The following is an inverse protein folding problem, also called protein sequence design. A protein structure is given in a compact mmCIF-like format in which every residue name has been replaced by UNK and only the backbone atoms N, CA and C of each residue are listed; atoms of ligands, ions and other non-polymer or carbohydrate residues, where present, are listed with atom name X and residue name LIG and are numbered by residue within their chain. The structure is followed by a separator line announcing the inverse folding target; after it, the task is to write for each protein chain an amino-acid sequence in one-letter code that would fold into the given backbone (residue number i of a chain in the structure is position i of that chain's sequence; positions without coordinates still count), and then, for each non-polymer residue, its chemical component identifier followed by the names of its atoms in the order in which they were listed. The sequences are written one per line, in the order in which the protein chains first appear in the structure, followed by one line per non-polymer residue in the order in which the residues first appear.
data_IF_881196260199
#
_entry.id   IF_881196260199
#
_cell.length_a   1.000
_cell.length_b   1.000
_cell.length_c   1.000
_cell.angle_alpha   90.00
_cell.angle_beta   90.00
_cell.angle_gamma   90.00
#
_symmetry.space_group_name_H-M   'P 1'
#
loop_
_entity.id
_entity.type
_entity.pdbx_description
1 polymer ?
#
# COMPACT_ATOMS: atom_id res chain seq x y z
N UNK A 1 23.34 -15.51 3.05
CA UNK A 1 22.94 -14.31 3.27
C UNK A 1 23.23 -13.57 4.73
N UNK A 2 23.88 -12.62 4.97
CA UNK A 2 23.80 -11.39 6.12
C UNK A 2 22.39 -11.37 6.56
N UNK A 3 21.28 -12.03 7.62
CA UNK A 3 20.65 -11.28 7.90
C UNK A 3 20.26 -9.95 8.51
N UNK A 4 19.57 -9.57 8.70
CA UNK A 4 19.59 -8.04 8.91
C UNK A 4 19.11 -8.33 10.55
N UNK A 5 19.75 -7.31 12.05
CA UNK A 5 19.17 -7.60 12.78
C UNK A 5 17.80 -6.35 13.51
N UNK A 6 16.84 -7.11 13.58
CA UNK A 6 15.85 -6.17 13.97
C UNK A 6 16.15 -5.56 15.17
N UNK A 7 15.91 -4.04 14.96
CA UNK A 7 16.31 -3.35 16.27
C UNK A 7 15.34 -3.55 17.34
N UNK A 8 16.18 -3.02 18.38
CA UNK A 8 16.08 -3.29 19.57
C UNK A 8 14.27 -3.26 20.34
N UNK A 9 14.36 -1.99 19.60
CA UNK A 9 13.35 -1.17 19.92
C UNK A 9 11.50 -2.10 19.36
N UNK A 10 12.21 -2.65 18.18
CA UNK A 10 10.81 -3.40 17.29
C UNK A 10 11.11 -4.59 18.05
N UNK A 11 11.75 -5.16 18.26
CA UNK A 11 12.07 -6.70 18.95
C UNK A 11 11.37 -6.44 20.71
N UNK A 12 11.38 -5.65 21.26
CA UNK A 12 10.36 -5.62 22.53
C UNK A 12 9.08 -5.50 22.51
N UNK A 13 8.95 -4.99 21.18
CA UNK A 13 7.40 -4.87 20.75
C UNK A 13 7.07 -6.32 20.42
N UNK A 14 7.42 -7.04 19.30
CA UNK A 14 7.13 -8.13 18.91
C UNK A 14 7.03 -9.24 20.10
N UNK A 15 8.55 -8.95 21.23
CA UNK A 15 8.19 -9.92 22.66
C UNK A 15 6.76 -9.71 23.10
N UNK A 16 6.52 -8.61 23.53
CA UNK A 16 5.31 -8.11 24.29
C UNK A 16 3.97 -8.65 23.81
N UNK A 17 4.08 -8.37 21.97
CA UNK A 17 2.96 -8.73 21.00
C UNK A 17 2.51 -10.52 20.93
N UNK A 18 3.83 -10.70 20.96
CA UNK A 18 3.83 -12.35 20.77
C UNK A 18 3.28 -13.07 22.14
N UNK A 19 3.09 -12.51 23.15
CA UNK A 19 2.31 -13.08 24.64
C UNK A 19 0.79 -12.96 24.28
N UNK A 20 0.41 -12.01 23.27
CA UNK A 20 -1.19 -11.40 23.17
C UNK A 20 -2.07 -12.68 22.36
N UNK A 21 -2.97 -13.23 22.63
CA UNK A 21 -3.98 -13.93 22.04
C UNK A 21 -4.06 -13.51 20.27
N UNK A 22 -4.09 -14.16 19.32
CA UNK A 22 -4.37 -13.41 17.78
C UNK A 22 -5.62 -13.30 17.94
N UNK A 23 -5.97 -12.03 16.74
CA UNK A 23 -7.51 -11.66 17.18
C UNK A 23 -7.70 -11.81 15.48
N UNK A 24 -9.26 -12.39 15.35
CA UNK A 24 -9.90 -13.08 14.20
C UNK A 24 -11.09 -12.31 13.88
N UNK A 25 -11.70 -10.98 14.61
CA UNK A 25 -13.01 -10.89 14.08
C UNK A 25 -12.51 -9.09 13.58
N UNK A 26 -13.42 -9.18 12.23
CA UNK A 26 -13.49 -7.81 11.58
C UNK A 26 -13.24 -6.63 12.54
N UNK A 27 -14.04 -6.50 13.32
CA UNK A 27 -14.18 -5.19 14.60
C UNK A 27 -12.83 -4.86 14.87
N UNK A 28 -12.32 -6.20 15.99
CA UNK A 28 -11.29 -6.06 16.94
C UNK A 28 -9.80 -5.79 16.37
N UNK A 29 -9.66 -6.59 15.07
CA UNK A 29 -8.90 -6.39 13.95
C UNK A 29 -9.18 -4.04 13.55
N UNK A 30 -9.61 -4.23 12.99
CA UNK A 30 -10.12 -3.19 12.88
C UNK A 30 -9.71 -2.10 14.01
N UNK A 31 -10.23 -2.08 15.01
CA UNK A 31 -10.01 -0.83 16.36
C UNK A 31 -8.64 -1.18 16.56
N UNK A 32 -7.99 -2.22 16.42
CA UNK A 32 -6.37 -2.80 16.88
C UNK A 32 -5.66 -1.94 15.57
N UNK A 33 -5.79 -1.89 14.65
CA UNK A 33 -5.29 -0.98 13.53
C UNK A 33 -5.57 0.43 13.49
N UNK A 34 -6.52 1.16 14.42
CA UNK A 34 -6.70 2.54 14.32
C UNK A 34 -6.06 3.17 15.56
N UNK A 35 -6.70 1.48 16.83
CA UNK A 35 -5.05 2.06 18.03
C UNK A 35 -3.65 2.10 17.78
N UNK A 36 -2.88 1.25 16.79
CA UNK A 36 -1.82 1.24 16.60
C UNK A 36 -1.56 2.22 15.65
N UNK A 37 -2.02 3.21 14.69
CA UNK A 37 -1.61 3.78 13.82
C UNK A 37 -1.86 5.05 14.92
N UNK A 38 -2.76 5.15 15.89
CA UNK A 38 -2.57 6.90 17.11
C UNK A 38 -1.66 6.62 17.47
N UNK A 39 -1.24 5.34 17.94
CA UNK A 39 -0.20 5.20 19.33
C UNK A 39 1.47 5.13 18.53
N UNK A 40 1.59 4.55 17.62
CA UNK A 40 3.10 3.93 16.92
C UNK A 40 3.06 4.59 15.60
N UNK A 41 2.22 5.96 15.15
CA UNK A 41 3.60 6.92 14.40
C UNK A 41 3.60 8.07 15.23
N UNK A 42 5.07 8.55 13.81
CA UNK A 42 5.35 9.87 14.44
C UNK A 42 4.95 10.60 14.19
N UNK A 43 5.03 12.21 14.73
CA UNK A 43 4.38 12.96 14.72
C UNK A 43 4.07 13.27 13.77
N UNK A 44 2.48 13.77 13.31
CA UNK A 44 1.98 14.53 11.99
C UNK A 44 2.77 15.23 11.22
N UNK A 45 3.45 15.24 10.48
CA UNK A 45 3.62 16.72 9.64
C UNK A 45 2.36 17.23 9.22
N UNK A 46 3.10 18.60 9.22
CA UNK A 46 2.06 19.75 9.17
C UNK A 46 1.98 19.32 7.21
N UNK A 47 0.76 19.98 7.26
CA UNK A 47 0.11 19.98 5.56
C UNK A 47 -0.54 21.39 5.15
N UNK A 48 0.42 22.30 4.21
CA UNK A 48 -1.24 23.58 4.40
C UNK A 48 -2.49 23.39 3.90
N UNK A 49 -2.81 21.82 3.01
CA UNK A 49 -4.13 21.85 2.54
C UNK A 49 -4.47 20.74 2.95
N UNK A 50 -5.59 20.39 3.79
CA UNK A 50 -5.95 19.26 3.55
C UNK A 50 -7.58 19.12 3.53
N UNK A 51 -8.33 18.27 2.68
CA UNK A 51 -9.36 18.29 1.95
C UNK A 51 -10.22 17.19 1.78
N UNK A 52 -11.63 16.48 2.52
CA UNK A 52 -12.10 15.08 2.55
C UNK A 52 -12.98 14.86 1.47
N UNK A 53 -12.61 15.17 0.39
CA UNK A 53 -14.12 15.44 -1.02
C UNK A 53 -14.27 14.05 -1.09
N UNK A 54 -15.75 13.75 -0.93
CA UNK A 54 -16.55 12.44 -1.42
C UNK A 54 -16.22 12.21 -3.13
N UNK A 55 -16.26 11.23 -3.84
CA UNK A 55 -16.72 10.31 -4.82
C UNK A 55 -18.23 10.43 -5.10
N UNK A 56 -19.09 10.53 -5.69
CA UNK A 56 -20.12 10.33 -5.51
C UNK A 56 -20.63 9.09 -6.12
N UNK A 57 -20.78 7.56 -6.43
CA UNK A 57 -21.50 6.97 -7.42
C UNK A 57 -23.00 6.91 -7.35
N UNK A 58 -23.69 5.68 -8.11
CA UNK A 58 -24.88 5.80 -8.28
C UNK A 58 -25.52 5.01 -6.96
N UNK A 59 -24.47 4.18 -6.35
CA UNK A 59 -25.05 2.73 -5.28
C UNK A 59 -24.20 3.42 -4.05
N UNK A 60 -23.27 4.10 -3.36
CA UNK A 60 -22.44 4.10 -2.55
C UNK A 60 -21.49 5.66 -2.61
N UNK A 61 -21.27 6.02 -1.75
CA UNK A 61 -19.65 7.06 -1.87
C UNK A 61 -18.12 6.35 -1.32
N UNK A 62 -17.91 7.27 -2.33
CA UNK A 62 -16.23 6.59 -1.23
C UNK A 62 -15.83 7.54 -1.22
N UNK A 63 -15.09 7.69 0.25
CA UNK A 63 -14.43 8.72 0.93
C UNK A 63 -12.73 9.14 0.52
N UNK A 64 -12.62 10.39 0.37
CA UNK A 64 -10.81 10.75 0.28
C UNK A 64 -10.37 11.43 0.68
N UNK A 65 -9.00 11.56 1.19
CA UNK A 65 -8.57 12.37 1.28
C UNK A 65 -7.18 12.97 0.78
N UNK A 66 -7.08 14.05 0.83
CA UNK A 66 -5.91 15.05 0.11
C UNK A 66 -5.21 15.93 0.94
N UNK A 67 -4.06 15.19 0.92
CA UNK A 67 -2.87 15.94 1.25
C UNK A 67 -2.43 17.10 0.35
N UNK A 68 -2.19 18.33 0.00
CA UNK A 68 -1.35 19.23 -0.66
C UNK A 68 -0.60 20.10 0.01
N UNK A 69 1.11 20.16 -0.45
CA UNK A 69 1.82 20.37 0.33
C UNK A 69 2.02 21.40 0.21
N UNK A 70 1.79 21.94 -1.40
CA UNK A 70 1.90 23.76 -1.62
C UNK A 70 0.71 23.91 -2.75
N UNK A 71 -0.23 24.05 -2.33
CA UNK A 71 -1.35 24.76 -2.82
C UNK A 71 -1.69 25.54 -3.96
N UNK A 72 -0.43 26.56 -4.07
CA UNK A 72 -0.43 27.55 -5.01
C UNK A 72 0.76 26.52 -6.45
N UNK A 73 1.10 25.36 -6.31
CA UNK A 73 2.28 24.94 -7.18
C UNK A 73 0.92 23.84 -7.48
N UNK A 74 1.48 23.85 -9.48
CA UNK A 74 0.60 22.05 -9.58
C UNK A 74 1.88 21.01 -9.58
N UNK A 75 1.46 19.93 -8.76
CA UNK A 75 2.06 19.42 -8.77
C UNK A 75 2.07 17.65 -8.98
N UNK A 76 2.79 16.61 -9.25
CA UNK A 76 2.10 15.46 -9.20
C UNK A 76 1.25 14.73 -8.71
N UNK A 77 0.44 13.81 -9.05
CA UNK A 77 -0.46 13.11 -8.25
C UNK A 77 -0.16 11.86 -7.64
N UNK A 78 -0.04 11.53 -6.50
CA UNK A 78 -0.55 10.02 -6.29
C UNK A 78 -1.39 9.74 -5.44
N UNK A 79 -2.20 8.79 -6.04
CA UNK A 79 -3.21 7.48 -5.61
C UNK A 79 -2.73 6.98 -4.53
N UNK A 80 -3.05 6.92 -3.08
CA UNK A 80 -2.63 6.40 -1.93
C UNK A 80 -3.43 5.01 -1.59
N UNK A 81 -3.56 3.86 -1.88
CA UNK A 81 -4.75 2.57 -1.38
C UNK A 81 -3.86 2.12 -0.03
N UNK A 82 -4.80 2.27 0.94
CA UNK A 82 -4.06 1.71 2.62
C UNK A 82 -4.06 0.26 2.72
N UNK A 83 -3.04 -0.12 3.61
CA UNK A 83 -2.79 -1.82 3.67
C UNK A 83 -3.92 -2.13 4.50
N UNK A 84 -3.66 -3.54 5.15
CA UNK A 84 -5.11 -3.92 6.15
C UNK A 84 -5.24 -4.91 5.38
N UNK A 85 -4.83 -5.90 4.85
CA UNK A 85 -5.66 -7.33 4.08
C UNK A 85 -6.84 -7.38 3.41
N UNK A 86 -7.65 -6.01 2.39
CA UNK A 86 -8.33 -5.86 2.30
C UNK A 86 -9.78 -5.76 3.26
N UNK A 87 -9.81 -5.75 4.64
CA UNK A 87 -10.31 -5.70 5.44
C UNK A 87 -10.18 -5.02 6.95
N UNK A 88 -9.47 -4.34 7.16
CA UNK A 88 -9.04 -3.07 8.05
C UNK A 88 -8.17 -1.79 7.43
N UNK A 89 -7.27 -0.74 8.07
CA UNK A 89 -7.16 0.29 7.78
C UNK A 89 -8.30 1.06 6.89
N UNK A 90 -8.22 2.54 7.06
CA UNK A 90 -8.68 3.60 6.86
C UNK A 90 -7.86 4.82 5.95
N UNK A 91 -8.50 5.83 5.73
CA UNK A 91 -8.03 7.34 5.64
C UNK A 91 -6.80 7.80 6.87
N UNK A 92 -7.44 7.54 7.99
CA UNK A 92 -6.98 7.86 9.12
C UNK A 92 -6.02 6.93 9.95
N UNK A 93 -6.11 5.40 9.28
CA UNK A 93 -4.69 5.10 10.31
C UNK A 93 -3.53 5.22 9.53
N UNK A 94 -3.60 5.79 8.07
CA UNK A 94 -2.54 6.17 7.02
C UNK A 94 -2.14 7.41 6.94
N UNK A 95 -3.04 8.44 7.66
CA UNK A 95 -2.55 9.59 7.73
C UNK A 95 -1.33 10.27 8.30
N UNK A 96 -0.60 9.53 9.26
CA UNK A 96 0.76 10.06 9.45
C UNK A 96 1.82 9.58 8.03
N UNK A 97 1.85 8.68 7.26
CA UNK A 97 2.30 7.96 6.47
C UNK A 97 2.31 8.75 4.71
N UNK A 98 0.53 9.27 4.58
CA UNK A 98 0.41 10.29 3.64
C UNK A 98 1.04 11.72 4.14
N UNK A 99 1.12 11.59 4.76
CA UNK A 99 1.82 13.14 4.92
C UNK A 99 3.51 13.54 4.71
N UNK A 100 3.73 12.33 5.22
CA UNK A 100 5.22 12.09 4.97
C UNK A 100 5.26 12.29 3.39
N UNK A 101 4.84 11.02 2.60
CA UNK A 101 5.13 11.04 1.79
C UNK A 101 4.64 12.69 0.75
N UNK A 102 3.61 13.20 0.94
CA UNK A 102 3.21 14.45 0.32
C UNK A 102 3.89 15.33 0.72
N UNK A 103 4.46 15.46 1.71
CA UNK A 103 5.71 16.72 2.28
C UNK A 103 6.88 16.96 1.46
N UNK A 104 7.71 15.02 1.79
CA UNK A 104 9.01 15.07 1.23
C UNK A 104 8.76 14.64 -0.32
N UNK A 105 7.93 14.31 -1.03
CA UNK A 105 7.94 13.51 -2.30
C UNK A 105 7.67 15.42 -3.22
N UNK A 106 7.00 16.02 -2.44
CA UNK A 106 6.05 17.56 -3.02
C UNK A 106 5.01 16.55 -4.31
N UNK A 107 4.31 16.22 -3.55
CA UNK A 107 3.48 15.51 -4.42
C UNK A 107 2.08 15.41 -4.06
N UNK A 108 0.96 15.86 -4.22
CA UNK A 108 -0.34 15.92 -3.73
C UNK A 108 -0.51 13.89 -3.55
N UNK A 109 -0.75 13.79 -2.58
CA UNK A 109 -1.62 12.20 -1.67
C UNK A 109 -2.51 12.78 -2.01
N UNK A 110 -3.56 11.38 -2.58
CA UNK A 110 -5.01 11.33 -2.19
C UNK A 110 -5.41 10.27 -2.23
N UNK A 111 -5.33 9.85 -0.28
CA UNK A 111 -5.64 8.63 0.25
C UNK A 111 -7.07 8.30 -0.21
N UNK A 112 -7.25 6.86 -0.38
CA UNK A 112 -8.36 5.88 -0.76
C UNK A 112 -9.30 5.35 0.29
N UNK A 113 -10.54 5.74 0.47
CA UNK A 113 -11.37 5.19 1.69
C UNK A 113 -12.43 3.93 1.24
N UNK A 114 -11.12 2.89 0.14
CA UNK A 114 -12.44 1.93 -0.52
C UNK A 114 -13.06 1.08 0.55
N UNK A 115 -14.28 0.41 -0.14
CA UNK A 115 -15.15 -0.44 0.62
C UNK A 115 -14.14 -1.81 1.21
N UNK A 116 -14.51 -2.55 2.41
CA UNK A 116 -13.30 -3.05 2.58
C UNK A 116 -14.47 -4.91 2.97
N UNK A 117 -13.76 -5.79 2.90
CA UNK A 117 -13.71 -7.11 3.64
C UNK A 117 -14.18 -7.31 4.85
N UNK A 118 -15.25 -8.27 5.61
CA UNK A 118 -16.06 -9.02 4.55
C UNK A 118 -17.40 -8.62 4.07
N UNK A 119 -17.62 -7.15 4.67
CA UNK A 119 -18.90 -6.72 4.27
C UNK A 119 -19.56 -6.39 2.62
N UNK A 120 -17.83 -5.82 1.96
CA UNK A 120 -17.83 -5.76 0.81
C UNK A 120 -16.41 -6.99 0.36
N UNK A 121 -16.83 -8.07 -0.16
CA UNK A 121 -15.94 -8.68 -0.92
C UNK A 121 -15.27 -8.41 -1.89
N UNK A 122 -14.10 -9.35 -2.49
CA UNK A 122 -13.47 -9.02 -3.85
C UNK A 122 -14.79 -9.29 -4.73
N UNK A 123 -14.78 -8.13 -6.31
CA UNK A 123 -13.83 -7.60 -6.39
C UNK A 123 -14.46 -6.24 -6.27
N UNK A 124 -14.99 -5.96 -4.60
CA UNK A 124 -15.70 -4.35 -4.35
C UNK A 124 -14.86 -3.05 -4.11
N UNK A 125 -13.81 -3.37 -2.83
CA UNK A 125 -12.74 -2.13 -2.73
C UNK A 125 -11.85 -2.05 -4.22
N UNK A 126 -11.37 -3.33 -4.91
CA UNK A 126 -11.42 -3.21 -6.07
C UNK A 126 -11.31 -1.89 -7.13
N UNK A 127 -12.73 -1.93 -7.60
CA UNK A 127 -14.14 -1.25 -7.94
C UNK A 127 -13.52 0.34 -7.52
N UNK A 128 -13.60 0.63 -6.93
CA UNK A 128 -13.75 1.79 -5.68
C UNK A 128 -12.13 2.62 -5.88
N UNK A 129 -11.42 2.11 -6.19
CA UNK A 129 -9.89 2.24 -6.34
C UNK A 129 -9.81 2.36 -7.92
N UNK A 130 -10.31 2.10 -8.97
CA UNK A 130 -10.72 1.65 -10.28
C UNK A 130 -11.49 3.40 -10.53
N UNK A 131 -12.32 3.86 -10.00
CA UNK A 131 -13.42 4.49 -9.98
C UNK A 131 -12.77 6.18 -9.80
N UNK A 132 -12.44 5.77 -8.41
CA UNK A 132 -11.27 7.11 -7.70
C UNK A 132 -10.26 7.32 -9.18
N UNK A 133 -9.78 6.34 -9.74
CA UNK A 133 -8.63 6.34 -10.60
C UNK A 133 -9.16 7.57 -12.08
N UNK A 134 -10.28 6.55 -12.31
CA UNK A 134 -11.18 7.12 -13.45
C UNK A 134 -11.98 8.52 -13.37
N UNK A 135 -12.37 8.88 -12.49
CA UNK A 135 -12.90 10.42 -11.56
C UNK A 135 -12.08 11.32 -11.22
N UNK A 136 -11.01 10.86 -11.27
CA UNK A 136 -9.81 11.60 -10.59
C UNK A 136 -9.90 13.05 -11.21
N UNK A 137 -9.93 13.70 -12.08
CA UNK A 137 -10.06 14.86 -13.42
C UNK A 137 -11.29 15.83 -12.49
N UNK A 138 -12.27 15.15 -12.28
CA UNK A 138 -13.65 15.79 -11.95
C UNK A 138 -13.53 15.91 -10.45
N UNK A 139 -13.12 14.98 -9.46
CA UNK A 139 -12.82 14.81 -8.15
C UNK A 139 -11.93 16.10 -7.45
N UNK A 140 -10.70 16.13 -8.49
CA UNK A 140 -9.85 17.10 -8.42
C UNK A 140 -9.72 18.38 -9.24
N UNK A 141 -11.01 18.34 -9.37
CA UNK A 141 -10.81 20.07 -10.61
C UNK A 141 -10.45 21.18 -9.41
N UNK A 142 -10.86 21.29 -8.44
CA UNK A 142 -10.43 22.43 -8.02
C UNK A 142 -8.73 22.66 -7.04
N UNK A 143 -8.46 21.26 -7.29
CA UNK A 143 -6.88 21.67 -6.98
C UNK A 143 -5.87 21.73 -7.85
N UNK A 144 -5.03 22.57 -7.55
CA UNK A 144 -3.90 22.39 -8.34
C UNK A 144 -2.61 21.75 -8.34
N UNK A 145 -2.85 20.67 -9.34
CA UNK A 145 -2.37 19.47 -9.39
C UNK A 145 -2.12 18.61 -11.09
N UNK A 146 -1.38 17.91 -11.34
CA UNK A 146 -1.77 17.35 -12.20
C UNK A 146 -2.12 15.68 -12.18
N UNK A 147 -3.13 15.95 -12.70
CA UNK A 147 -4.13 14.38 -13.06
C UNK A 147 -3.18 13.74 -14.32
N UNK A 148 -2.46 14.19 -15.03
CA UNK A 148 -1.63 13.06 -16.36
C UNK A 148 -0.55 12.81 -15.73
N UNK A 149 -0.23 13.29 -14.71
CA UNK A 149 0.99 12.54 -14.16
C UNK A 149 0.55 11.85 -12.84
N UNK A 150 0.51 10.89 -13.00
CA UNK A 150 -0.37 9.99 -11.27
C UNK A 150 0.45 8.71 -11.21
N UNK A 151 0.94 9.03 -10.03
CA UNK A 151 1.50 7.55 -9.34
C UNK A 151 0.09 6.66 -8.67
N UNK A 152 0.50 5.67 -8.44
CA UNK A 152 -0.17 4.60 -7.65
C UNK A 152 0.60 4.28 -6.68
N UNK A 153 0.25 4.52 -5.43
CA UNK A 153 1.05 3.84 -4.19
C UNK A 153 -0.18 3.03 -3.73
N UNK A 154 0.75 1.87 -2.80
CA UNK A 154 0.14 1.13 -1.38
C UNK A 154 1.30 0.13 -0.45
N UNK A 155 0.82 0.05 0.06
CA UNK A 155 0.73 -0.81 1.61
C UNK A 155 0.35 -1.91 1.17
N UNK A 156 0.85 -3.24 1.04
CA UNK A 156 0.75 -5.06 1.69
C UNK A 156 -0.86 -5.05 0.28
N UNK A 157 -1.77 -5.12 1.22
CA UNK A 157 -3.09 -5.31 0.36
C UNK A 157 -3.47 -3.28 -0.50
N UNK A 158 -2.87 -2.35 0.05
CA UNK A 158 -2.95 -1.42 -1.07
C UNK A 158 -2.06 -1.35 -2.36
N UNK A 159 -0.52 -2.17 -2.15
CA UNK A 159 0.42 -2.47 -2.80
C UNK A 159 -0.42 -3.44 -3.96
N UNK A 160 -1.16 -4.55 -3.64
CA UNK A 160 -1.93 -5.32 -4.88
C UNK A 160 -3.29 -4.80 -5.34
N UNK A 161 -3.80 -3.34 -4.49
CA UNK A 161 -4.85 -2.14 -5.14
C UNK A 161 -4.11 -1.63 -6.38
N UNK A 162 -2.66 -1.44 -6.11
CA UNK A 162 -2.30 -0.04 -7.25
C UNK A 162 -1.78 -0.75 -8.12
N UNK A 163 -0.80 -2.36 -8.16
CA UNK A 163 -0.78 -2.99 -9.36
C UNK A 163 -2.05 -3.12 -10.05
N UNK A 164 -3.06 -3.64 -9.07
CA UNK A 164 -4.58 -4.29 -9.98
C UNK A 164 -5.31 -3.28 -11.19
N UNK A 165 -5.34 -1.81 -10.11
CA UNK A 165 -5.58 -0.56 -10.84
C UNK A 165 -4.65 -0.34 -12.19
N UNK A 166 -3.61 -0.33 -12.08
CA UNK A 166 -2.42 0.38 -13.16
C UNK A 166 -2.67 -0.87 -14.21
N UNK A 167 -2.69 -2.33 -14.07
CA UNK A 167 -2.61 -3.45 -14.75
C UNK A 167 -4.14 -3.36 -15.76
N UNK A 168 -5.41 -2.76 -15.42
CA UNK A 168 -6.31 -3.03 -15.74
C UNK A 168 -6.66 -1.60 -16.32
N UNK A 169 -5.88 -0.21 -16.25
CA UNK A 169 -6.18 0.75 -17.09
C UNK A 169 -4.77 0.38 -18.05
N UNK A 170 -3.54 0.82 -17.99
CA UNK A 170 -2.51 -0.16 -18.89
C UNK A 170 -3.20 -0.85 -20.06
N UNK A 171 -4.12 -2.04 -19.66
CA UNK A 171 -4.57 -2.83 -20.97
C UNK A 171 -5.56 -2.11 -21.89
N UNK A 172 -5.80 -0.87 -20.69
CA UNK A 172 -7.34 0.05 -21.63
C UNK A 172 -6.38 1.26 -22.53
N UNK A 173 -4.94 1.51 -22.34
CA UNK A 173 -3.87 2.57 -22.94
C UNK A 173 -3.59 3.61 -22.00
N UNK A 174 -3.89 3.70 -20.67
CA UNK A 174 -4.05 5.07 -20.17
C UNK A 174 -2.40 5.19 -20.10
N UNK A 175 -2.28 6.78 -20.12
CA UNK A 175 -0.92 6.80 -20.11
C UNK A 175 -0.50 8.15 -19.04
N UNK A 176 -1.69 8.40 -17.99
CA UNK A 176 -1.24 8.71 -17.03
C UNK A 176 -0.33 8.44 -16.36
N UNK A 177 -0.77 7.17 -15.98
CA UNK A 177 0.14 6.19 -14.91
C UNK A 177 1.41 6.47 -15.39
N UNK A 178 2.35 6.62 -14.40
CA UNK A 178 3.79 7.13 -14.60
C UNK A 178 4.62 6.63 -13.78
N UNK A 179 4.28 5.84 -12.25
CA UNK A 179 5.09 4.94 -11.51
C UNK A 179 4.15 4.06 -10.50
N UNK A 180 5.13 3.27 -10.33
CA UNK A 180 3.68 2.43 -8.90
C UNK A 180 4.88 2.12 -7.42
N UNK A 181 4.67 2.57 -6.62
CA UNK A 181 5.09 2.58 -5.37
C UNK A 181 4.85 1.60 -4.38
N UNK A 182 5.38 0.10 -4.25
CA UNK A 182 4.73 -0.61 -3.80
C UNK A 182 5.65 -1.21 -2.18
N UNK A 183 4.69 -0.69 -1.40
CA UNK A 183 5.41 -0.83 0.21
C UNK A 183 5.30 -2.32 0.25
N UNK A 184 6.25 -2.92 0.58
CA UNK A 184 6.13 -4.87 1.58
C UNK A 184 4.67 -5.17 0.39
N UNK A 185 4.39 -5.31 -1.10
CA UNK A 185 2.92 -5.62 -1.28
C UNK A 185 2.67 -6.94 -1.44
N UNK A 186 1.27 -7.35 -1.29
CA UNK A 186 0.30 -8.17 -1.46
C UNK A 186 0.47 -8.61 -2.72
N UNK A 187 0.84 -10.13 -3.40
CA UNK A 187 0.89 -10.20 -5.08
C UNK A 187 0.73 -11.61 -5.34
N UNK A 188 0.46 -12.38 -4.39
CA UNK A 188 0.18 -14.15 -4.60
C UNK A 188 -0.43 -14.30 -3.65
N UNK A 189 -1.42 -14.50 -4.01
CA UNK A 189 -2.99 -15.32 -3.14
C UNK A 189 -2.98 -16.38 -2.81
N UNK A 190 -1.99 -16.93 -3.15
CA UNK A 190 -1.92 -18.75 -3.52
C UNK A 190 -0.89 -19.32 -1.76
N UNK A 191 -0.02 -17.94 -1.47
CA UNK A 191 0.64 -18.66 -0.43
C UNK A 191 1.90 -19.31 -0.38
N UNK A 192 2.19 -19.74 -1.94
CA UNK A 192 3.33 -20.45 -1.98
C UNK A 192 4.73 -20.60 -1.54
N UNK A 193 4.95 -19.34 -1.00
CA UNK A 193 6.31 -19.08 -1.41
C UNK A 193 7.20 -19.55 0.30
N UNK A 194 8.40 -19.74 0.16
CA UNK A 194 9.06 -19.92 1.38
C UNK A 194 8.96 -18.99 2.75
N UNK A 195 8.90 -17.71 2.41
CA UNK A 195 8.82 -16.75 3.23
C UNK A 195 7.68 -16.57 4.03
N UNK A 196 6.26 -17.67 3.61
CA UNK A 196 5.28 -17.73 4.50
C UNK A 196 6.03 -19.01 5.65
N UNK A 197 6.62 -19.59 5.54
CA UNK A 197 7.09 -20.86 6.59
C UNK A 197 8.02 -19.95 7.21
N UNK A 198 8.87 -19.08 6.74
CA UNK A 198 10.27 -18.67 7.72
C UNK A 198 9.82 -17.55 8.30
N UNK A 199 8.95 -16.55 8.11
CA UNK A 199 8.60 -15.20 8.70
C UNK A 199 6.85 -15.26 9.14
N UNK A 200 6.34 -16.40 8.90
CA UNK A 200 4.93 -16.96 9.19
C UNK A 200 4.26 -16.79 10.46
N UNK A 201 5.17 -16.92 11.59
CA UNK A 201 4.90 -16.72 12.98
C UNK A 201 6.11 -15.91 13.33
N UNK A 202 5.78 -15.31 14.91
CA UNK A 202 6.37 -14.59 15.92
C UNK A 202 6.54 -12.67 15.18
N UNK A 203 6.39 -12.19 13.62
CA UNK A 203 6.19 -11.12 13.52
C UNK A 203 5.08 -10.50 13.40
N UNK A 204 4.29 -10.24 13.84
CA UNK A 204 3.17 -10.15 13.82
C UNK A 204 2.56 -10.33 12.91
N UNK A 205 2.61 -10.05 11.39
CA UNK A 205 1.69 -10.92 10.25
C UNK A 205 1.90 -12.63 10.19
N UNK A 206 1.05 -13.23 10.79
CA UNK A 206 0.94 -14.46 10.67
C UNK A 206 0.72 -15.04 9.26
N UNK A 207 0.95 -16.32 9.15
CA UNK A 207 0.40 -17.51 7.83
C UNK A 207 -0.94 -17.70 8.33
N UNK A 208 -1.04 -17.81 9.27
CA UNK A 208 -3.22 -18.07 9.89
C UNK A 208 -3.25 -16.71 9.65
N UNK A 209 -3.17 -15.71 10.23
CA UNK A 209 -3.76 -14.50 9.49
C UNK A 209 -3.67 -13.93 8.07
N UNK A 210 -2.59 -13.90 7.51
CA UNK A 210 -3.09 -13.76 5.62
C UNK A 210 -4.20 -14.69 5.06
N UNK A 211 -4.10 -16.40 5.48
CA UNK A 211 -5.70 -16.63 5.18
C UNK A 211 -6.87 -16.73 5.70
N UNK A 212 -6.66 -16.08 7.29
CA UNK A 212 -8.21 -15.33 7.15
C UNK A 212 -8.55 -14.24 6.75
N UNK A 213 -7.79 -13.37 6.34
CA UNK A 213 -8.01 -11.94 5.93
C UNK A 213 -8.19 -12.52 3.83
N UNK A 214 -7.21 -14.08 3.55
CA UNK A 214 -7.71 -13.64 2.03
C UNK A 214 -9.23 -14.33 2.31
N UNK A 215 -9.40 -15.30 3.32
CA UNK A 215 -10.50 -15.64 3.38
C UNK A 215 -11.89 -14.96 3.30
N UNK A 216 -11.58 -13.94 4.05
CA UNK A 216 -12.65 -12.95 4.41
C UNK A 216 -12.61 -12.29 2.91
N UNK A 217 -11.63 -11.92 2.16
CA UNK A 217 -11.75 -11.20 0.88
C UNK A 217 -12.21 -12.03 0.28
N UNK A 218 -12.20 -12.99 0.08
CA UNK A 218 -13.05 -14.16 -1.36
C UNK A 218 -13.86 -14.82 -0.72
N UNK A 219 -14.94 -13.78 0.66
CA UNK A 219 -15.81 -14.85 1.08
C UNK A 219 -16.69 -15.21 0.02
N UNK A 220 -17.03 -14.30 -1.13
CA UNK A 220 -17.97 -14.95 -2.09
C UNK A 220 -17.83 -15.55 -3.50
N UNK A 221 -16.64 -15.73 -2.94
CA UNK A 221 -15.90 -16.72 -4.40
C UNK A 221 -14.77 -16.00 -5.27
N UNK A 222 -14.45 -15.85 -6.31
CA UNK A 222 -13.05 -15.45 -7.00
C UNK A 222 -12.25 -16.44 -7.36
N UNK A 223 -11.37 -15.96 -8.35
CA UNK A 223 -9.87 -16.68 -8.84
C UNK A 223 -9.13 -15.96 -8.24
N UNK A 224 -8.21 -17.07 -6.99
CA UNK A 224 -7.50 -16.44 -6.17
C UNK A 224 -6.33 -15.86 -7.32
N UNK A 225 -5.99 -16.46 -7.98
CA UNK A 225 -5.00 -17.14 -9.14
C UNK A 225 -4.88 -15.72 -9.92
N UNK A 226 -6.14 -15.46 -10.96
CA UNK A 226 -6.84 -14.33 -11.57
C UNK A 226 -6.66 -13.17 -10.85
N UNK A 227 -6.89 -13.02 -9.57
CA UNK A 227 -6.95 -11.58 -8.75
C UNK A 227 -5.52 -11.30 -8.31
N UNK A 228 -4.21 -12.44 -8.58
CA UNK A 228 -3.02 -12.23 -8.16
C UNK A 228 -2.25 -11.38 -9.05
N UNK A 229 -1.78 -10.24 -8.52
CA UNK A 229 -0.91 -9.59 -9.70
C UNK A 229 0.23 -10.31 -10.22
N UNK A 230 0.77 -11.26 -9.45
CA UNK A 230 2.17 -12.14 -9.68
C UNK A 230 1.64 -12.86 -11.19
N UNK A 231 0.62 -13.29 -11.60
CA UNK A 231 -0.09 -14.10 -12.38
C UNK A 231 -0.97 -12.80 -13.50
N UNK A 232 -0.90 -12.14 -13.52
CA UNK A 232 -1.05 -11.36 -14.98
C UNK A 232 -0.54 -11.57 -15.82
N UNK A 233 -1.53 -11.15 -17.13
CA UNK A 233 -0.51 -11.09 -18.60
C UNK A 233 -0.63 -9.81 -18.76
N UNK A 234 0.53 -9.47 -19.53
CA UNK A 234 0.78 -8.18 -20.53
C UNK A 234 2.07 -7.32 -18.92
N UNK A 235 2.28 -7.64 -18.22
CA UNK A 235 3.13 -7.15 -16.98
C UNK A 235 4.17 -6.13 -17.91
N UNK A 236 4.52 -6.60 -18.56
CA UNK A 236 5.44 -5.71 -19.40
C UNK A 236 4.87 -3.89 -19.90
N UNK A 237 3.82 -3.83 -19.73
CA UNK A 237 2.55 -2.73 -19.93
C UNK A 237 2.97 -1.82 -18.61
N UNK A 238 3.52 -2.29 -17.72
CA UNK A 238 3.44 -1.65 -16.34
C UNK A 238 4.45 -0.56 -16.27
N UNK A 239 4.47 1.01 -15.41
CA UNK A 239 5.58 1.95 -15.44
C UNK A 239 6.43 1.35 -15.07
N UNK A 240 7.62 2.23 -14.68
CA UNK A 240 8.07 1.94 -13.62
C UNK A 240 8.16 1.36 -12.25
N UNK A 241 8.46 1.00 -11.65
CA UNK A 241 8.11 0.13 -10.03
C UNK A 241 9.38 0.41 -9.14
N UNK A 242 9.10 1.05 -7.51
CA UNK A 242 9.85 0.96 -6.97
C UNK A 242 9.04 -0.37 -5.62
N UNK A 243 9.92 -1.26 -5.58
CA UNK A 243 9.56 -2.19 -4.53
C UNK A 243 10.14 -2.42 -3.17
N UNK A 244 9.73 -1.92 -1.97
CA UNK A 244 10.32 -1.97 -0.78
C UNK A 244 9.70 -3.44 -0.03
N UNK A 245 10.69 -4.42 0.19
CA UNK A 245 10.11 -5.18 0.77
C UNK A 245 10.94 -5.58 2.24
N UNK A 246 10.39 -5.71 3.12
CA UNK A 246 10.94 -6.20 4.23
C UNK A 246 11.07 -7.46 4.66
N UNK A 247 12.64 -7.83 5.19
CA UNK A 247 12.96 -9.15 5.26
C UNK A 247 12.70 -9.86 5.92
N UNK A 248 12.26 -9.76 7.08
CA UNK A 248 11.22 -10.58 8.28
C UNK A 248 9.65 -10.57 7.73
N UNK A 249 9.15 -10.77 6.95
CA UNK A 249 8.10 -10.73 6.12
C UNK A 249 7.50 -11.80 5.64
N UNK A 250 6.34 -12.46 5.81
CA UNK A 250 5.65 -13.18 5.05
C UNK A 250 5.33 -13.35 3.16
N UNK A 251 5.63 -11.91 2.75
CA UNK A 251 5.31 -11.67 1.43
C UNK A 251 6.32 -11.41 1.21
N UNK A 252 7.65 -11.76 1.88
CA UNK A 252 9.02 -10.80 1.20
C UNK A 252 9.11 -11.82 -0.24
N UNK A 253 9.41 -13.47 -0.12
CA UNK A 253 9.58 -13.84 -1.12
C UNK A 253 8.87 -13.78 -2.61
N UNK A 254 7.39 -13.33 -2.25
CA UNK A 254 7.01 -12.81 -3.67
C UNK A 254 6.32 -11.58 -4.10
N UNK A 255 7.11 -10.68 -3.15
CA UNK A 255 7.97 -9.09 -3.70
C UNK A 255 9.18 -9.21 -4.42
N UNK A 256 9.98 -10.12 -3.85
CA UNK A 256 11.01 -10.45 -5.07
C UNK A 256 10.92 -11.12 -6.30
N UNK A 257 9.67 -12.37 -6.23
CA UNK A 257 9.76 -12.78 -7.33
C UNK A 257 9.40 -12.14 -8.57
N UNK A 258 8.04 -11.32 -7.80
CA UNK A 258 7.22 -10.34 -8.96
C UNK A 258 8.41 -8.81 -9.63
N UNK A 259 9.04 -8.63 -8.72
CA UNK A 259 10.02 -7.70 -9.29
C UNK A 259 11.27 -8.45 -10.42
N UNK A 260 11.75 -9.28 -9.80
CA UNK A 260 12.49 -10.29 -11.21
C UNK A 260 11.83 -10.69 -12.44
N UNK A 261 10.46 -11.26 -12.29
CA UNK A 261 9.37 -11.49 -13.04
C UNK A 261 9.60 -10.17 -13.97
N UNK A 262 8.62 -8.85 -13.73
CA UNK A 262 8.57 -8.07 -14.38
C UNK A 262 9.58 -7.13 -15.06
N UNK A 263 10.54 -6.91 -13.73
CA UNK A 263 12.47 -7.02 -14.56
C UNK A 263 12.52 -7.52 -15.98
N UNK A 264 12.73 -9.04 -15.83
CA UNK A 264 12.66 -9.65 -17.05
C UNK A 264 12.12 -9.18 -18.48
N UNK A 265 11.00 -8.55 -18.02
CA UNK A 265 9.82 -8.58 -19.46
C UNK A 265 10.13 -7.05 -19.97
N UNK A 266 11.50 -6.29 -18.81
CA UNK A 266 11.81 -5.30 -19.35
C UNK A 266 11.49 -3.67 -18.73
N UNK A 267 10.56 -3.92 -17.53
CA UNK A 267 10.04 -2.64 -16.24
C UNK A 267 11.12 -2.51 -16.15
N UNK A 268 10.86 -1.05 -15.49
CA UNK A 268 12.08 -0.96 -14.56
C UNK A 268 11.75 -0.82 -13.47
N UNK A 269 12.93 -1.50 -12.81
CA UNK A 269 12.63 -2.06 -10.89
C UNK A 269 13.69 -1.60 -10.27
N UNK A 270 13.14 -0.70 -9.36
CA UNK A 270 13.78 -0.13 -8.12
C UNK A 270 13.21 -1.00 -6.61
N UNK A 271 14.35 -2.10 -6.45
CA UNK A 271 13.85 -3.17 -5.64
C UNK A 271 14.77 -2.34 -3.99
N UNK A 272 13.77 -2.09 -3.10
CA UNK A 272 15.15 -2.08 -1.67
C UNK A 272 14.65 -3.13 -0.98
N UNK A 273 15.29 -3.91 -0.37
CA UNK A 273 15.29 -4.67 0.95
C UNK A 273 15.64 -4.09 1.99
N UNK A 274 14.17 -3.78 2.87
CA UNK A 274 14.56 -3.42 4.37
C UNK A 274 15.14 -4.79 5.29
N UNK A 275 15.93 -4.65 5.47
CA UNK A 275 16.87 -5.69 6.01
C UNK A 275 16.52 -5.15 8.04
N UNK A 276 16.19 -6.44 8.45
CA UNK A 276 15.43 -6.34 9.78
C UNK A 276 14.28 -5.49 10.33
N UNK A 277 13.59 -5.38 8.73
CA UNK A 277 12.32 -5.11 8.84
C UNK A 277 10.88 -6.19 9.07
N UNK A 278 9.90 -5.56 9.42
CA UNK A 278 8.97 -6.83 9.62
C UNK A 278 8.07 -6.22 8.63
N UNK A 279 6.76 -6.75 8.59
CA UNK A 279 5.56 -6.71 7.26
C UNK A 279 4.64 -5.39 7.43
N UNK A 280 4.57 -4.71 8.79
CA UNK A 280 3.65 -3.19 9.36
C UNK A 280 4.64 -2.37 9.65
N UNK A 281 5.95 -2.14 9.44
CA UNK A 281 7.00 -1.50 9.33
C UNK A 281 6.34 0.06 9.33
N UNK A 282 5.91 0.56 8.04
CA UNK A 282 5.85 1.96 7.88
C UNK A 282 4.48 1.92 8.52
N UNK A 283 4.13 1.79 9.17
CA UNK A 283 3.04 1.79 10.40
C UNK A 283 3.15 1.90 11.63
N UNK A 284 4.81 1.31 11.80
CA UNK A 284 5.37 0.98 13.57
C UNK A 284 6.38 2.16 13.57
N UNK A 285 5.99 3.01 12.76
CA UNK A 285 6.89 4.55 12.92
C UNK A 285 8.01 5.28 13.87
N UNK A 286 7.45 4.86 15.09
CA UNK A 286 8.39 5.27 16.50
C UNK A 286 9.43 3.99 16.81
N UNK A 287 9.23 2.71 16.13
CA UNK A 287 10.13 1.55 16.44
C UNK A 287 11.55 1.94 15.34
N UNK A 288 10.99 2.47 14.38
CA UNK A 288 12.20 2.44 13.18
C UNK A 288 11.77 3.84 12.48
N UNK A 289 12.31 4.53 13.18
CA UNK A 289 12.14 6.01 12.62
C UNK A 289 13.18 5.98 11.17
N UNK A 290 14.39 5.82 11.20
CA UNK A 290 15.77 5.43 10.41
C UNK A 290 15.20 5.19 9.15
N UNK A 291 14.57 4.08 9.41
CA UNK A 291 14.02 3.33 8.09
C UNK A 291 12.86 3.64 7.34
N UNK A 292 11.71 4.33 8.12
CA UNK A 292 11.24 5.58 7.64
C UNK A 292 11.43 6.74 6.82
N UNK A 293 12.37 7.28 7.48
CA UNK A 293 13.14 8.40 6.85
C UNK A 293 13.56 8.36 5.41
N UNK A 294 14.25 6.51 5.18
CA UNK A 294 14.98 5.65 4.33
C UNK A 294 13.70 5.58 3.43
N UNK A 295 12.75 5.13 3.57
CA UNK A 295 11.47 4.55 2.70
C UNK A 295 11.20 5.73 2.23
N UNK A 296 10.66 7.21 2.95
CA UNK A 296 10.37 8.38 2.19
C UNK A 296 11.27 9.16 1.46
N UNK A 297 12.28 8.73 1.31
CA UNK A 297 13.36 9.21 0.57
C UNK A 297 13.52 8.56 -0.71
N UNK A 298 14.19 7.25 -0.78
CA UNK A 298 13.79 6.89 -2.10
C UNK A 298 11.99 6.30 -2.72
N UNK A 299 11.38 6.75 -1.63
CA UNK A 299 9.90 7.12 -2.83
C UNK A 299 10.07 8.74 -3.63
N UNK A 300 10.89 9.82 -2.78
CA UNK A 300 10.90 11.07 -3.18
C UNK A 300 11.70 11.30 -4.21
N UNK A 301 12.71 10.43 -4.26
CA UNK A 301 13.62 9.87 -5.30
C UNK A 301 12.77 9.31 -6.72
N UNK A 302 12.26 8.57 -6.25
CA UNK A 302 11.55 7.74 -7.20
C UNK A 302 10.78 8.52 -8.46
N UNK A 303 9.53 9.31 -7.50
CA UNK A 303 8.45 10.49 -7.82
C UNK A 303 9.18 11.39 -8.69
N UNK A 304 10.37 11.95 -8.31
CA UNK A 304 11.12 13.28 -8.87
C UNK A 304 11.87 12.64 -10.80
N UNK A 305 12.16 11.13 -10.00
CA UNK A 305 12.68 10.15 -11.61
C UNK A 305 11.55 10.50 -12.85
N UNK A 306 10.59 9.90 -12.40
CA UNK A 306 9.44 9.65 -12.95
C UNK A 306 8.52 10.55 -13.46
N UNK A 307 8.55 11.40 -12.46
CA UNK A 307 7.59 13.30 -12.67
C UNK A 307 7.69 13.99 -14.17
N UNK A 308 8.44 13.46 -15.07
CA UNK A 308 9.36 14.44 -16.04
C UNK A 308 8.15 14.00 -17.21
#
# INVERSE_FOLDING_TARGET
MVHGHIPQSLQNFLDLTNTKPTVFTPEEVRDLAEKTAEAFALPKLFVPLIHNPVLQLADHEITTRIYHPAPQKKLPLILYFHGGGHLSGSIDTHDALCRRIAVTSHAVVVSVGYRLAPEFPYPAGLMDCIAVFEQRVELLKEFQLDTQNVFLAGDSAGGNLAVSVCHQMKEQGDQAIKGLVLIYPSLDFSMNYESYQRNGEGFLLTREKIKWYFDNYFKNGGDRIQASPMHFKHLELLPPCYIAAAEYDPLFDEAIAFAKKIKNMGVSVELEEFKGMIHVFAQLEIFVPEQIARLIESIEYFIKAYSK
#
